data_IF_173935274184
#
_entry.id   IF_173935274184
#
_cell.length_a   1.000
_cell.length_b   1.000
_cell.length_c   1.000
_cell.angle_alpha   90.00
_cell.angle_beta   90.00
_cell.angle_gamma   90.00
#
_symmetry.space_group_name_H-M   'P 1'
#
loop_
_entity.id
_entity.type
_entity.pdbx_description
1 polymer ?
#
# COMPACT_ATOMS: atom_id res chain seq x y z
N UNK A 1 -12.58 12.27 4.76
CA UNK A 1 -11.37 12.50 3.74
C UNK A 1 -11.85 13.30 3.21
N UNK A 2 -10.12 14.63 3.41
CA UNK A 2 -9.55 15.63 3.87
C UNK A 2 -8.88 15.99 2.56
N UNK A 3 -8.29 17.58 2.26
CA UNK A 3 -7.19 17.45 0.86
C UNK A 3 -5.70 16.88 1.24
N UNK A 4 -5.85 16.50 2.86
CA UNK A 4 -4.60 16.15 2.74
C UNK A 4 -4.11 14.57 2.92
N UNK A 5 -5.34 13.84 2.34
CA UNK A 5 -5.24 12.29 1.88
C UNK A 5 -5.27 11.82 0.78
N UNK A 6 -3.75 11.21 0.91
CA UNK A 6 -3.44 10.85 -1.10
C UNK A 6 -4.43 9.61 -1.43
N UNK A 7 -4.60 10.28 -2.80
CA UNK A 7 -5.60 9.24 -3.79
C UNK A 7 -4.76 9.02 -5.08
N UNK A 8 -5.85 8.04 -5.28
CA UNK A 8 -5.09 7.80 -6.72
C UNK A 8 -5.68 8.44 -7.36
N UNK A 9 -5.32 8.45 -8.87
CA UNK A 9 -6.19 9.39 -10.19
C UNK A 9 -7.68 9.25 -10.23
N UNK A 10 -8.39 8.12 -9.91
CA UNK A 10 -9.63 7.60 -9.99
C UNK A 10 -10.39 8.81 -9.14
N UNK A 11 -9.81 9.25 -8.17
CA UNK A 11 -10.31 10.00 -7.05
C UNK A 11 -10.24 11.39 -7.37
N UNK A 12 -10.18 12.36 -8.53
CA UNK A 12 -9.97 12.65 -9.21
C UNK A 12 -11.50 14.21 -8.89
N UNK A 13 -11.50 15.43 -8.24
CA UNK A 13 -12.78 15.15 -7.71
C UNK A 13 -13.25 15.20 -6.94
N UNK A 14 -12.74 14.34 -6.36
CA UNK A 14 -13.30 13.98 -4.12
C UNK A 14 -12.37 14.93 -3.27
N UNK A 15 -12.40 15.95 -3.69
CA UNK A 15 -11.23 17.06 -2.74
C UNK A 15 -10.40 16.70 -2.17
N UNK A 16 -9.67 15.22 -2.81
CA UNK A 16 -8.76 14.47 -1.77
C UNK A 16 -7.61 14.95 -2.57
N UNK A 17 -6.21 14.74 -2.16
CA UNK A 17 -5.07 15.05 -2.85
C UNK A 17 -4.82 14.70 -3.94
N UNK A 18 -4.73 14.60 -5.04
CA UNK A 18 -4.82 13.58 -6.61
C UNK A 18 -3.43 14.78 -7.25
N UNK A 19 -2.61 14.64 -7.94
CA UNK A 19 -1.77 14.78 -9.17
C UNK A 19 -2.54 15.64 -10.06
N UNK A 20 -2.49 17.01 -10.22
CA UNK A 20 -3.11 17.33 -11.40
C UNK A 20 -3.12 17.38 -12.45
N UNK A 21 -4.35 16.91 -13.69
CA UNK A 21 -3.92 16.55 -15.17
C UNK A 21 -3.63 17.52 -15.79
N UNK A 22 -2.97 17.28 -16.36
CA UNK A 22 -2.64 18.62 -17.97
C UNK A 22 -3.27 18.51 -18.75
N UNK A 23 -4.27 19.81 -18.90
CA UNK A 23 -5.02 20.54 -19.99
C UNK A 23 -4.45 20.32 -21.07
N UNK A 24 -5.10 19.90 -22.40
CA UNK A 24 -4.64 20.50 -23.65
C UNK A 24 -4.57 21.98 -23.84
N UNK A 25 -3.40 22.29 -24.53
CA UNK A 25 -3.21 23.64 -24.95
C UNK A 25 -2.77 24.42 -23.78
N UNK A 26 -2.56 24.49 -22.72
CA UNK A 26 -2.08 24.89 -21.28
C UNK A 26 -0.79 24.49 -20.88
N UNK A 27 0.33 25.19 -21.19
CA UNK A 27 1.74 24.81 -20.31
C UNK A 27 1.13 25.11 -18.76
N UNK A 28 1.75 23.69 -18.53
CA UNK A 28 1.51 23.33 -17.03
C UNK A 28 2.80 24.25 -15.70
N UNK A 29 2.19 24.93 -15.14
CA UNK A 29 3.45 25.66 -13.94
C UNK A 29 4.48 25.21 -13.59
N UNK A 30 5.58 25.28 -13.59
CA UNK A 30 6.57 24.45 -12.68
C UNK A 30 6.33 23.87 -11.21
N UNK A 31 5.48 24.45 -10.54
CA UNK A 31 5.33 24.48 -9.19
C UNK A 31 4.06 23.57 -9.28
N UNK A 32 3.27 23.27 -10.02
CA UNK A 32 2.51 22.59 -10.27
C UNK A 32 3.11 21.17 -10.69
N UNK A 33 4.38 21.04 -11.92
CA UNK A 33 5.09 20.05 -11.96
C UNK A 33 5.84 19.46 -10.71
N UNK A 34 6.60 20.13 -9.87
CA UNK A 34 6.95 19.69 -8.68
C UNK A 34 6.27 19.51 -7.68
N UNK A 35 5.12 19.57 -7.50
CA UNK A 35 4.16 19.14 -6.63
C UNK A 35 3.27 17.87 -6.97
N UNK A 36 2.90 17.60 -8.59
CA UNK A 36 2.97 16.53 -9.22
C UNK A 36 3.90 15.23 -9.33
N UNK A 37 5.19 15.84 -9.11
CA UNK A 37 6.66 14.62 -8.90
C UNK A 37 6.20 14.23 -7.58
N UNK A 38 5.98 15.02 -6.18
CA UNK A 38 6.37 14.36 -4.86
C UNK A 38 4.89 13.87 -4.55
N UNK A 39 3.71 13.95 -5.24
CA UNK A 39 2.75 13.16 -5.17
C UNK A 39 2.90 11.36 -5.62
N UNK A 40 3.49 11.85 -7.49
CA UNK A 40 3.54 10.60 -7.81
C UNK A 40 4.59 9.67 -6.99
N UNK A 41 5.37 10.27 -6.18
CA UNK A 41 6.85 9.43 -5.60
C UNK A 41 6.35 8.29 -4.62
N UNK A 42 5.30 9.41 -4.11
CA UNK A 42 4.48 8.72 -3.27
C UNK A 42 3.36 8.00 -3.76
N UNK A 43 3.13 7.62 -4.41
CA UNK A 43 2.30 6.94 -5.20
C UNK A 43 2.63 5.87 -5.45
N UNK A 44 3.47 5.95 -6.17
CA UNK A 44 4.67 4.73 -6.62
C UNK A 44 4.53 3.45 -5.70
N UNK A 45 5.21 3.94 -4.41
CA UNK A 45 5.41 3.23 -3.13
C UNK A 45 4.08 2.50 -2.94
N UNK A 46 3.34 3.21 -2.52
CA UNK A 46 1.35 2.59 -2.54
C UNK A 46 1.30 1.27 -3.55
N UNK A 47 1.44 1.83 -4.83
CA UNK A 47 1.07 1.13 -5.80
C UNK A 47 1.93 -0.24 -6.03
N UNK A 48 3.34 -0.17 -5.98
CA UNK A 48 4.26 -1.20 -5.40
C UNK A 48 3.60 -2.21 -4.32
N UNK A 49 3.24 -1.80 -3.00
CA UNK A 49 2.86 -2.53 -1.92
C UNK A 49 1.91 -3.08 -2.33
N UNK A 50 0.60 -2.47 -2.98
CA UNK A 50 -0.63 -3.28 -3.39
C UNK A 50 -0.11 -4.63 -4.28
N UNK A 51 0.79 -3.96 -4.96
CA UNK A 51 1.47 -5.16 -5.97
C UNK A 51 2.04 -6.16 -5.66
N UNK A 52 2.79 -5.98 -4.79
CA UNK A 52 3.13 -7.16 -3.59
C UNK A 52 1.97 -7.65 -3.48
N UNK A 53 1.14 -7.16 -2.36
CA UNK A 53 0.52 -7.93 -1.39
C UNK A 53 -0.67 -8.96 -2.48
N UNK A 54 -0.87 -8.05 -3.56
CA UNK A 54 -1.73 -8.64 -4.86
C UNK A 54 -1.16 -10.04 -5.05
N UNK A 55 0.12 -9.91 -4.77
CA UNK A 55 1.16 -11.45 -5.88
C UNK A 55 1.27 -12.01 -4.82
N UNK A 56 1.37 -11.87 -3.78
CA UNK A 56 1.66 -12.94 -2.60
C UNK A 56 0.66 -13.55 -2.62
N UNK A 57 1.37 -15.14 -2.76
CA UNK A 57 0.50 -16.42 -3.13
C UNK A 57 0.04 -16.81 -1.42
N UNK A 58 0.56 -16.40 -0.69
CA UNK A 58 0.00 -16.86 1.36
C UNK A 58 -1.02 -15.94 1.16
N UNK A 59 -1.76 -15.06 0.87
CA UNK A 59 -3.30 -13.76 0.61
C UNK A 59 -4.02 -14.77 -0.34
N UNK A 60 -3.56 -14.87 -1.44
CA UNK A 60 -3.94 -15.52 -2.54
C UNK A 60 -4.77 -17.54 -1.96
N UNK A 61 -3.91 -17.96 -1.42
CA UNK A 61 -3.78 -19.17 -0.76
C UNK A 61 -5.04 -18.86 0.04
N UNK A 62 -6.01 -19.59 0.11
CA UNK A 62 -7.04 -19.36 1.15
C UNK A 62 -6.34 -20.42 2.62
N UNK A 63 -6.52 -19.78 3.62
CA UNK A 63 -6.15 -20.23 4.85
C UNK A 63 -7.17 -21.29 4.77
N UNK A 64 -6.68 -22.79 4.71
CA UNK A 64 -7.91 -23.90 5.28
C UNK A 64 -8.26 -24.18 6.20
N UNK A 65 -7.85 -23.59 7.55
CA UNK A 65 -8.41 -23.65 8.83
C UNK A 65 -9.37 -22.86 9.09
N UNK A 66 -10.19 -23.24 9.84
CA UNK A 66 -11.17 -22.25 10.72
C UNK A 66 -10.69 -20.82 10.87
N UNK A 67 -11.17 -19.85 11.01
CA UNK A 67 -11.01 -18.53 11.08
C UNK A 67 -10.18 -17.83 12.30
N UNK A 68 -11.23 -18.51 13.28
CA UNK A 68 -10.93 -19.10 14.69
C UNK A 68 -9.52 -19.28 15.08
N UNK A 69 -9.32 -20.07 14.58
CA UNK A 69 -7.60 -20.92 14.76
C UNK A 69 -6.61 -20.01 14.14
N UNK A 70 -6.86 -19.14 13.13
CA UNK A 70 -5.60 -18.33 12.41
C UNK A 70 -4.95 -17.74 13.52
N UNK A 71 -5.30 -17.00 14.43
CA UNK A 71 -4.43 -16.26 15.80
C UNK A 71 -3.54 -16.91 16.53
N UNK A 72 -3.55 -18.31 16.63
CA UNK A 72 -3.38 -19.53 17.38
C UNK A 72 -2.28 -20.24 16.30
N UNK A 73 -2.58 -20.70 15.10
CA UNK A 73 -1.79 -21.03 14.24
C UNK A 73 -0.07 -19.92 13.93
N UNK A 74 -1.20 -19.41 13.37
CA UNK A 74 -0.39 -17.79 13.55
C UNK A 74 1.49 -17.78 14.66
N UNK A 75 0.59 -17.48 15.66
CA UNK A 75 1.55 -17.32 17.03
C UNK A 75 2.41 -18.58 17.05
N UNK A 76 1.77 -20.05 16.57
CA UNK A 76 2.82 -20.98 17.24
C UNK A 76 3.72 -21.03 15.53
N UNK A 77 3.14 -20.83 14.54
CA UNK A 77 4.24 -20.73 13.53
C UNK A 77 5.26 -20.05 13.49
N UNK A 78 5.11 -18.44 14.36
CA UNK A 78 6.08 -17.85 14.56
C UNK A 78 6.93 -18.22 15.67
N UNK A 79 6.21 -18.51 16.68
CA UNK A 79 6.97 -19.48 17.56
C UNK A 79 8.35 -20.60 17.33
N UNK A 80 8.10 -20.98 15.92
CA UNK A 80 8.70 -22.04 15.71
C UNK A 80 9.82 -21.32 14.88
N UNK A 81 9.38 -21.28 13.99
CA UNK A 81 10.47 -19.97 12.96
C UNK A 81 11.39 -19.17 13.78
N UNK A 82 11.07 -18.11 15.01
CA UNK A 82 12.04 -17.76 15.69
C UNK A 82 12.96 -18.57 16.63
N UNK A 83 12.62 -19.37 17.51
CA UNK A 83 12.87 -20.68 17.96
C UNK A 83 14.29 -21.37 16.25
N UNK A 84 14.02 -21.34 15.36
CA UNK A 84 14.60 -22.13 14.12
C UNK A 84 15.43 -20.92 13.87
N UNK A 85 15.39 -20.04 13.72
CA UNK A 85 16.30 -18.60 13.43
C UNK A 85 17.37 -18.10 15.25
N UNK A 86 17.15 -19.34 16.33
CA UNK A 86 17.93 -18.91 17.05
C UNK A 86 17.94 -17.84 18.47
N UNK A 87 16.95 -17.23 18.18
CA UNK A 87 15.97 -16.00 19.22
C UNK A 87 15.82 -17.22 20.12
N UNK A 88 16.37 -16.09 21.20
CA UNK A 88 15.24 -16.58 23.12
C UNK A 88 14.57 -15.67 22.80
N UNK A 89 13.44 -16.06 23.19
CA UNK A 89 12.10 -15.26 23.55
C UNK A 89 12.20 -14.94 25.17
N UNK A 90 13.08 -13.59 25.12
CA UNK A 90 12.73 -12.22 26.10
C UNK A 90 12.01 -11.25 26.16
#
# INVERSE_FOLDING_TARGET
MDKTTLADKGYVGLGLLTPVKHKPGVKMSKAVKENNRVINKLRVVVERVIAHIKTWRVLHMGFRRPLSSYQRVFSVVRGLVFLAAGGTFE
#
